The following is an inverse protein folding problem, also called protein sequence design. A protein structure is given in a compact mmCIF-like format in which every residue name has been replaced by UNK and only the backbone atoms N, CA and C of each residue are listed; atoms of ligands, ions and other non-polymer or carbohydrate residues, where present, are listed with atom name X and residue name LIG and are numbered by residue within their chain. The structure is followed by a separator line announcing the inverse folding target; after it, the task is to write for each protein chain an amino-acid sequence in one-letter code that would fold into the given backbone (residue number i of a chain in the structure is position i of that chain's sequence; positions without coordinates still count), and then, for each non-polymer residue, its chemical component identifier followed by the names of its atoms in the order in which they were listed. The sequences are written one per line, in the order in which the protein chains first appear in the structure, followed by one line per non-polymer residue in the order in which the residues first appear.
data_IF_442170422679
#
_entry.id   IF_442170422679
#
_cell.length_a   1.000
_cell.length_b   1.000
_cell.length_c   1.000
_cell.angle_alpha   90.00
_cell.angle_beta   90.00
_cell.angle_gamma   90.00
#
_symmetry.space_group_name_H-M   'P 1'
#
loop_
_entity.id
_entity.type
_entity.pdbx_description
1 polymer ?
#
# COMPACT_ATOMS: atom_id res chain seq x y z
N UNK A 1 42.41 -27.26 13.19
CA UNK A 1 41.17 -26.38 13.41
C UNK A 1 40.57 -26.24 12.51
N UNK A 2 39.42 -27.33 11.87
CA UNK A 2 38.93 -27.54 10.99
C UNK A 2 37.50 -26.07 11.42
N UNK A 3 37.34 -24.89 10.18
CA UNK A 3 35.91 -24.62 10.36
C UNK A 3 35.15 -25.14 9.61
N UNK A 4 34.15 -25.57 10.26
CA UNK A 4 32.83 -26.06 9.74
C UNK A 4 32.11 -24.73 9.33
N UNK A 5 32.30 -25.11 7.79
CA UNK A 5 31.39 -23.77 7.08
C UNK A 5 30.01 -24.83 7.15
N UNK A 6 28.67 -24.12 7.85
CA UNK A 6 27.40 -24.35 7.54
C UNK A 6 27.05 -24.81 6.13
N UNK A 7 26.59 -25.23 5.53
CA UNK A 7 26.79 -25.92 4.39
C UNK A 7 25.03 -25.26 4.06
N UNK A 8 24.94 -24.39 3.52
CA UNK A 8 23.77 -23.29 3.12
C UNK A 8 22.29 -24.29 2.59
N UNK A 9 21.87 -25.29 3.44
CA UNK A 9 20.50 -25.60 2.97
C UNK A 9 19.27 -24.78 1.64
N UNK A 10 19.99 -25.11 0.45
CA UNK A 10 19.07 -24.88 -0.41
C UNK A 10 17.54 -25.86 -0.49
N UNK A 11 16.60 -24.82 -0.92
CA UNK A 11 14.98 -25.40 -1.19
C UNK A 11 14.75 -25.06 -2.26
N UNK A 12 13.99 -26.20 -3.51
CA UNK A 12 13.11 -25.15 -4.60
C UNK A 12 12.11 -26.22 -4.75
N UNK A 13 10.93 -24.77 -4.75
CA UNK A 13 9.19 -25.08 -5.07
C UNK A 13 9.10 -24.93 -6.29
N UNK A 14 8.66 -25.88 -7.24
CA UNK A 14 8.04 -25.89 -8.07
C UNK A 14 7.19 -27.12 -8.36
N UNK A 15 6.45 -26.60 -9.88
CA UNK A 15 5.23 -27.94 -9.60
C UNK A 15 3.50 -27.23 -8.97
N UNK A 16 3.33 -28.47 -8.38
CA UNK A 16 2.27 -28.29 -7.50
C UNK A 16 2.70 -27.77 -5.93
N UNK A 17 2.43 -26.45 -5.59
CA UNK A 17 2.56 -26.60 -4.12
C UNK A 17 1.46 -27.68 -2.68
N UNK A 18 2.52 -28.15 -2.01
CA UNK A 18 1.66 -28.85 -0.94
C UNK A 18 1.28 -27.76 -0.02
N UNK A 19 0.27 -27.92 0.66
CA UNK A 19 0.41 -26.84 2.23
C UNK A 19 0.78 -27.82 2.94
N UNK A 20 1.72 -27.58 3.95
CA UNK A 20 2.22 -26.90 5.48
C UNK A 20 3.55 -27.62 4.70
N UNK A 21 3.97 -27.17 3.78
CA UNK A 21 5.49 -27.56 3.29
C UNK A 21 6.90 -26.43 3.79
N UNK A 22 7.40 -27.62 4.56
CA UNK A 22 8.13 -27.04 5.67
C UNK A 22 9.39 -26.31 4.67
N UNK A 23 9.78 -25.16 5.29
CA UNK A 23 11.24 -24.11 4.49
C UNK A 23 11.49 -23.93 5.99
N UNK A 24 11.36 -23.82 6.98
CA UNK A 24 12.45 -23.79 8.22
C UNK A 24 13.78 -23.62 7.84
N UNK A 25 14.11 -24.64 7.68
CA UNK A 25 15.63 -25.26 7.70
C UNK A 25 16.44 -24.25 6.53
N UNK A 26 15.84 -24.27 5.43
CA UNK A 26 16.07 -23.52 3.98
C UNK A 26 16.99 -22.17 4.68
N UNK A 27 18.25 -21.88 4.02
CA UNK A 27 18.80 -20.88 3.74
C UNK A 27 18.54 -20.18 2.40
N UNK A 28 18.49 -20.70 1.62
CA UNK A 28 17.94 -20.39 0.37
C UNK A 28 16.23 -21.08 -0.06
N UNK A 29 15.27 -20.33 -0.76
CA UNK A 29 13.96 -21.04 -1.40
C UNK A 29 13.67 -20.28 -2.57
N UNK A 30 14.06 -21.31 -3.73
CA UNK A 30 13.56 -20.40 -4.98
C UNK A 30 12.67 -20.84 -5.29
N UNK A 31 11.73 -20.13 -5.60
CA UNK A 31 10.34 -20.67 -6.18
C UNK A 31 10.43 -20.23 -7.92
N UNK A 32 10.48 -21.56 -8.33
CA UNK A 32 10.55 -21.44 -9.80
C UNK A 32 8.60 -21.37 -10.19
N UNK A 33 8.65 -22.47 -11.07
CA UNK A 33 7.28 -21.92 -11.71
C UNK A 33 6.50 -22.84 -10.73
N UNK A 34 5.48 -22.83 -10.31
CA UNK A 34 4.57 -22.98 -9.03
C UNK A 34 3.22 -22.86 -9.53
N UNK A 35 2.63 -23.53 -9.52
CA UNK A 35 0.68 -24.09 -8.65
C UNK A 35 0.39 -23.72 -7.39
N UNK A 36 -0.23 -22.53 -6.78
CA UNK A 36 -0.78 -23.13 -5.21
C UNK A 36 -2.36 -23.42 -5.54
N UNK A 37 -3.05 -24.45 -4.69
CA UNK A 37 -4.24 -25.02 -4.96
C UNK A 37 -5.01 -23.71 -4.55
N UNK A 38 -6.04 -24.31 -4.72
CA UNK A 38 -7.31 -22.92 -4.70
C UNK A 38 -7.49 -23.23 -3.15
N UNK A 39 -7.42 -21.78 -2.84
CA UNK A 39 -7.94 -21.23 -1.14
C UNK A 39 -6.83 -22.14 -0.18
N UNK A 40 -5.13 -22.23 -0.86
CA UNK A 40 -4.38 -22.41 -0.08
C UNK A 40 -3.36 -21.44 -0.07
N UNK A 41 -2.35 -21.10 0.76
CA UNK A 41 -1.94 -20.05 1.34
C UNK A 41 -0.24 -20.64 0.69
N UNK A 42 0.34 -19.56 -0.01
CA UNK A 42 1.85 -19.93 -0.05
C UNK A 42 2.69 -19.26 1.06
N UNK A 43 2.31 -20.35 2.09
CA UNK A 43 3.01 -20.35 3.26
C UNK A 43 4.96 -19.96 3.68
N UNK A 44 5.08 -18.82 3.49
CA UNK A 44 6.50 -18.23 4.21
C UNK A 44 6.94 -17.66 5.46
N UNK A 45 5.95 -18.10 6.08
CA UNK A 45 6.16 -18.06 7.80
C UNK A 45 6.86 -18.31 9.07
N UNK A 46 7.44 -19.34 8.40
CA UNK A 46 8.66 -20.30 9.22
C UNK A 46 9.94 -20.21 8.97
N UNK A 47 10.17 -19.05 7.98
CA UNK A 47 11.75 -19.19 7.10
C UNK A 47 12.33 -18.76 8.13
N UNK A 48 13.37 -19.43 8.66
CA UNK A 48 15.05 -18.35 9.56
C UNK A 48 15.25 -17.60 8.97
N UNK A 49 15.68 -17.12 10.35
CA UNK A 49 15.66 -15.33 10.28
C UNK A 49 17.81 -15.40 9.65
N UNK A 50 17.10 -14.12 8.13
CA UNK A 50 18.37 -14.36 7.36
C UNK A 50 18.48 -15.05 5.88
N UNK A 51 16.73 -15.86 5.57
CA UNK A 51 17.04 -16.56 4.70
C UNK A 51 16.59 -15.69 3.49
N UNK A 52 16.99 -16.24 2.25
CA UNK A 52 16.80 -15.63 0.98
C UNK A 52 15.68 -16.32 0.43
N UNK A 53 14.53 -15.41 -0.21
CA UNK A 53 13.43 -15.97 -1.08
C UNK A 53 13.73 -15.50 -2.83
N UNK A 54 13.45 -16.79 -3.42
CA UNK A 54 13.74 -15.78 -4.66
C UNK A 54 12.62 -16.42 -5.80
N UNK A 55 11.84 -15.55 -6.59
CA UNK A 55 10.66 -15.85 -6.91
C UNK A 55 11.42 -15.93 -8.83
N UNK A 56 11.41 -17.02 -9.34
CA UNK A 56 12.35 -17.07 -10.39
C UNK A 56 11.32 -17.50 -12.35
N UNK A 57 10.38 -18.33 -11.75
CA UNK A 57 9.24 -18.81 -12.60
C UNK A 57 8.02 -17.69 -12.79
N UNK A 58 6.95 -18.62 -13.00
CA UNK A 58 5.88 -18.26 -12.44
C UNK A 58 4.68 -18.82 -11.56
N UNK A 59 4.47 -17.70 -10.73
CA UNK A 59 3.58 -18.90 -9.86
C UNK A 59 1.72 -18.27 -10.13
N UNK A 60 0.95 -19.28 -9.39
CA UNK A 60 -0.60 -18.66 -10.13
C UNK A 60 -0.79 -19.28 -8.52
N UNK A 61 -2.24 -18.90 -8.62
CA UNK A 61 -3.24 -19.65 -7.33
C UNK A 61 -4.68 -20.15 -8.08
N UNK A 62 -4.90 -21.16 -7.50
CA UNK A 62 -6.18 -21.43 -7.77
C UNK A 62 -7.26 -20.74 -7.25
N UNK A 63 -8.33 -20.25 -8.18
CA UNK A 63 -9.72 -19.86 -7.71
C UNK A 63 -10.38 -20.22 -7.05
N UNK A 64 -11.04 -19.34 -5.42
CA UNK A 64 -11.79 -19.55 -4.71
C UNK A 64 -12.26 -18.83 -3.97
N UNK A 65 -13.41 -18.41 -3.56
CA UNK A 65 -13.72 -17.56 -2.93
C UNK A 65 -13.65 -17.54 -1.20
N UNK A 66 -12.54 -16.95 -1.18
CA UNK A 66 -12.24 -16.54 0.55
C UNK A 66 -10.72 -15.63 0.88
N UNK A 67 -10.86 -15.11 2.00
CA UNK A 67 -10.04 -14.17 2.40
C UNK A 67 -8.10 -13.87 2.11
N UNK A 68 -8.16 -14.96 1.97
CA UNK A 68 -6.96 -15.40 1.30
C UNK A 68 -5.53 -15.31 2.93
N UNK A 69 -4.68 -14.88 2.89
CA UNK A 69 -3.70 -14.16 1.85
C UNK A 69 -3.32 -15.34 0.69
N UNK A 70 -2.79 -15.07 -0.34
CA UNK A 70 -2.27 -15.85 -1.50
C UNK A 70 -0.86 -16.09 -0.87
N UNK A 71 -0.36 -15.06 -0.17
CA UNK A 71 0.86 -15.43 -0.12
C UNK A 71 1.27 -15.25 1.26
N UNK A 72 2.03 -15.61 2.32
CA UNK A 72 2.12 -15.05 3.67
C UNK A 72 3.64 -15.11 4.19
N UNK A 73 4.22 -14.14 4.25
CA UNK A 73 5.43 -13.76 4.57
C UNK A 73 5.43 -13.29 6.11
N UNK A 74 6.71 -13.74 6.72
CA UNK A 74 6.48 -13.22 8.06
C UNK A 74 8.58 -13.93 8.62
N UNK A 75 9.06 -13.12 8.84
CA UNK A 75 10.52 -13.28 9.67
C UNK A 75 11.27 -11.99 9.64
N UNK A 76 12.51 -12.63 10.22
CA UNK A 76 13.84 -11.40 10.37
C UNK A 76 14.67 -11.48 9.17
N UNK A 77 15.32 -10.56 9.19
CA UNK A 77 16.40 -9.77 7.84
C UNK A 77 16.50 -10.88 6.63
N UNK A 78 14.85 -11.10 6.23
CA UNK A 78 14.91 -11.81 4.85
C UNK A 78 15.18 -11.01 3.91
N UNK A 79 15.64 -11.88 2.89
CA UNK A 79 15.69 -10.82 1.48
C UNK A 79 14.68 -11.89 0.63
N UNK A 80 13.80 -11.34 0.16
CA UNK A 80 12.83 -11.44 -0.69
C UNK A 80 13.09 -10.62 -2.14
N UNK A 81 13.44 -11.46 -3.50
CA UNK A 81 13.88 -11.27 -4.33
C UNK A 81 13.18 -12.27 -5.84
N UNK A 82 14.04 -11.35 -6.99
CA UNK A 82 13.51 -12.42 -8.11
C UNK A 82 12.94 -11.42 -9.37
N UNK A 83 13.28 -11.85 -10.25
CA UNK A 83 12.34 -11.52 -11.73
C UNK A 83 11.01 -12.06 -12.19
N UNK A 84 10.50 -13.27 -10.88
CA UNK A 84 9.20 -13.90 -11.61
C UNK A 84 8.14 -12.98 -11.61
N UNK A 85 7.01 -14.09 -11.65
CA UNK A 85 5.77 -13.13 -11.82
C UNK A 85 4.55 -14.22 -10.81
N UNK A 86 4.34 -13.70 -9.96
CA UNK A 86 3.25 -14.07 -8.98
C UNK A 86 1.64 -13.39 -9.47
N UNK A 87 1.09 -14.51 -10.56
CA UNK A 87 -0.23 -14.59 -10.78
C UNK A 87 -1.43 -14.57 -10.17
N UNK A 88 -2.02 -13.86 -9.98
CA UNK A 88 -3.14 -13.84 -8.68
C UNK A 88 -4.37 -14.37 -9.65
N UNK A 89 -4.80 -14.22 -10.92
CA UNK A 89 -5.66 -14.97 -11.74
C UNK A 89 -6.89 -13.66 -11.38
N UNK A 90 -6.45 -12.72 -11.13
CA UNK A 90 -7.95 -11.25 -10.80
C UNK A 90 -9.22 -11.63 -11.64
N UNK A 91 -9.11 -11.84 -12.97
CA UNK A 91 -10.27 -11.88 -14.13
C UNK A 91 -10.87 -12.67 -13.54
N UNK A 92 -11.00 -13.70 -12.87
CA UNK A 92 -12.10 -14.72 -12.13
C UNK A 92 -13.17 -13.70 -11.29
N UNK A 93 -12.23 -12.88 -10.16
CA UNK A 93 -12.26 -12.33 -9.11
C UNK A 93 -13.49 -11.16 -9.65
N UNK A 94 -12.58 -10.07 -10.74
CA UNK A 94 -13.64 -9.19 -10.98
C UNK A 94 -14.89 -9.24 -11.54
N UNK A 95 -14.88 -9.98 -12.88
CA UNK A 95 -16.26 -10.41 -13.10
C UNK A 95 -17.39 -11.01 -12.46
N UNK A 96 -17.36 -10.95 -11.10
CA UNK A 96 -18.19 -11.31 -10.33
C UNK A 96 -18.46 -10.32 -9.32
N UNK A 97 -17.87 -9.05 -9.43
CA UNK A 97 -18.31 -7.81 -8.59
C UNK A 97 -17.48 -7.84 -7.21
N UNK A 98 -18.16 -7.38 -6.67
CA UNK A 98 -17.11 -6.66 -5.07
C UNK A 98 -18.66 -7.48 -3.90
N UNK A 99 -19.32 -8.14 -4.38
CA UNK A 99 -20.00 -8.66 -3.14
C UNK A 99 -19.44 -10.21 -2.85
N UNK A 100 -18.55 -10.54 -3.41
CA UNK A 100 -18.09 -11.56 -2.80
C UNK A 100 -16.45 -11.51 -2.52
N UNK A 101 -15.95 -12.86 -1.78
CA UNK A 101 -15.16 -12.76 -0.69
C UNK A 101 -13.81 -12.62 -1.52
N UNK A 102 -12.94 -11.95 -1.82
CA UNK A 102 -11.34 -12.07 -2.52
C UNK A 102 -10.52 -11.68 -1.46
N UNK A 103 -9.32 -12.88 -1.66
CA UNK A 103 -7.56 -13.08 -1.17
C UNK A 103 -7.31 -11.83 -1.21
N UNK A 104 -6.63 -10.86 -0.23
CA UNK A 104 -5.71 -10.09 -0.16
C UNK A 104 -4.29 -11.27 -0.49
N UNK A 105 -3.89 -10.57 -1.41
CA UNK A 105 -2.42 -11.03 -2.26
C UNK A 105 -1.61 -11.57 -1.67
N UNK A 106 -0.88 -10.36 -1.29
CA UNK A 106 0.66 -10.69 -0.29
C UNK A 106 0.78 -10.13 0.73
N UNK A 107 0.74 -10.75 2.31
CA UNK A 107 0.39 -10.50 3.48
C UNK A 107 1.86 -10.49 4.16
N UNK A 108 2.37 -9.48 4.09
CA UNK A 108 3.44 -9.21 5.09
C UNK A 108 3.20 -9.01 6.48
N UNK A 109 3.57 -9.96 7.34
CA UNK A 109 3.03 -10.01 8.87
C UNK A 109 4.34 -10.01 9.58
N UNK A 110 4.60 -9.38 10.57
CA UNK A 110 5.84 -8.94 11.36
C UNK A 110 6.86 -8.88 10.87
N UNK A 111 7.33 -8.32 9.20
CA UNK A 111 8.59 -8.68 8.59
C UNK A 111 9.56 -7.62 8.96
N UNK A 112 10.85 -7.72 9.39
CA UNK A 112 11.91 -6.97 10.23
C UNK A 112 13.04 -6.87 9.91
N UNK A 113 13.46 -5.98 8.99
CA UNK A 113 14.63 -5.62 8.78
C UNK A 113 15.14 -6.67 7.54
N UNK A 114 14.00 -6.42 6.65
CA UNK A 114 14.34 -7.29 5.61
C UNK A 114 14.45 -6.45 4.37
N UNK A 115 14.24 -6.89 3.16
CA UNK A 115 13.87 -6.90 1.76
C UNK A 115 12.90 -7.17 0.95
N UNK A 116 12.25 -6.52 0.18
CA UNK A 116 11.41 -7.59 -0.60
C UNK A 116 11.45 -6.82 -2.21
N UNK A 117 12.03 -7.33 -3.60
CA UNK A 117 12.65 -6.18 -4.28
C UNK A 117 12.29 -7.40 -5.53
N UNK A 118 12.03 -6.28 -6.78
CA UNK A 118 12.61 -6.86 -8.17
C UNK A 118 11.20 -7.42 -9.22
N UNK A 119 10.73 -7.93 -8.42
CA UNK A 119 9.11 -9.47 -8.62
C UNK A 119 8.14 -8.91 -9.04
N UNK A 120 7.68 -9.27 -10.12
CA UNK A 120 6.17 -8.86 -10.62
C UNK A 120 4.81 -9.82 -9.57
N UNK A 121 3.54 -9.06 -9.47
CA UNK A 121 2.38 -9.16 -8.65
C UNK A 121 1.93 -8.67 -10.12
N UNK A 122 1.22 -9.93 -10.77
CA UNK A 122 0.06 -9.61 -11.73
C UNK A 122 -1.20 -9.96 -11.41
N UNK A 123 -2.80 -9.18 -11.97
CA UNK A 123 -3.68 -9.50 -11.69
C UNK A 123 -3.99 -9.73 -10.62
N UNK A 124 -4.24 -8.92 -9.57
CA UNK A 124 -4.28 -9.22 -8.01
C UNK A 124 -6.17 -9.33 -7.91
N UNK A 125 -6.47 -10.28 -7.44
CA UNK A 125 -8.21 -10.55 -7.31
C UNK A 125 -8.88 -9.37 -6.09
N UNK A 126 -7.68 -8.80 -5.06
CA UNK A 126 -8.29 -7.75 -4.45
C UNK A 126 -7.26 -6.88 -4.09
N UNK A 127 -7.16 -6.37 -2.54
CA UNK A 127 -5.65 -5.57 -2.16
C UNK A 127 -4.77 -6.28 -2.81
N UNK A 128 -3.45 -5.56 -3.02
CA UNK A 128 -2.15 -6.38 -3.18
C UNK A 128 -1.15 -6.81 -2.13
N UNK A 129 -0.70 -5.28 -1.70
CA UNK A 129 0.03 -5.91 -0.44
C UNK A 129 -0.47 -5.61 0.87
N UNK A 130 -0.68 -6.34 2.39
CA UNK A 130 -0.81 -6.11 3.45
C UNK A 130 0.31 -6.60 4.56
N UNK A 131 0.82 -5.15 4.88
CA UNK A 131 1.57 -4.86 5.44
C UNK A 131 1.25 -4.46 6.89
N UNK A 132 1.75 -5.32 7.61
CA UNK A 132 0.89 -5.60 9.05
C UNK A 132 2.15 -5.65 10.20
N UNK A 133 2.56 -4.68 11.24
CA UNK A 133 3.34 -4.79 12.24
C UNK A 133 4.80 -5.48 12.11
N UNK A 134 5.40 -4.80 10.54
CA UNK A 134 6.44 -4.87 10.56
C UNK A 134 7.65 -3.55 10.04
N UNK A 135 8.42 -3.91 10.44
CA UNK A 135 9.45 -2.90 11.12
C UNK A 135 10.90 -2.89 9.88
N UNK A 136 11.80 -1.54 10.35
CA UNK A 136 12.53 -1.54 9.04
C UNK A 136 12.83 -2.44 8.16
N UNK A 137 11.79 -2.40 7.29
CA UNK A 137 11.94 -3.14 6.00
C UNK A 137 11.97 -2.22 5.21
N UNK A 138 12.28 -2.91 3.64
CA UNK A 138 12.15 -1.81 2.41
C UNK A 138 11.29 -2.99 1.49
N UNK A 139 10.63 -2.26 1.11
CA UNK A 139 10.24 -2.95 -0.29
C UNK A 139 10.55 -2.23 -1.52
N UNK A 140 11.19 -2.59 -2.64
CA UNK A 140 11.42 -1.77 -3.87
C UNK A 140 11.51 -2.73 -5.14
N UNK A 141 11.45 -1.62 -6.51
CA UNK A 141 11.20 -1.87 -7.88
C UNK A 141 10.42 -3.35 -8.00
N UNK A 142 9.17 -3.69 -7.38
CA UNK A 142 8.64 -4.15 -7.39
C UNK A 142 7.71 -3.54 -9.25
N UNK A 143 6.82 -4.19 -9.32
CA UNK A 143 5.74 -4.26 -10.46
C UNK A 143 4.61 -5.10 -10.09
N UNK A 144 3.39 -3.91 -9.44
CA UNK A 144 2.33 -4.48 -9.34
C UNK A 144 1.53 -4.23 -10.60
N UNK A 145 0.83 -5.08 -11.29
CA UNK A 145 0.07 -4.69 -12.36
C UNK A 145 -0.83 -5.49 -12.47
N UNK A 146 -2.59 -5.10 -12.26
CA UNK A 146 -3.76 -4.92 -12.55
C UNK A 146 -4.21 -4.44 -13.54
N UNK A 147 -3.49 -3.71 -14.46
CA UNK A 147 -4.29 -3.16 -15.88
C UNK A 147 -5.20 -3.89 -16.58
N UNK A 148 -4.64 -5.20 -16.86
CA UNK A 148 -5.98 -5.85 -17.84
C UNK A 148 -7.59 -5.91 -16.74
N UNK A 149 -7.17 -5.12 -15.55
CA UNK A 149 -8.14 -4.90 -14.34
C UNK A 149 -9.21 -3.94 -14.65
N UNK A 150 -8.96 -2.36 -15.73
CA UNK A 150 -9.35 -1.42 -16.04
C UNK A 150 -10.69 -1.83 -16.38
N UNK A 151 -11.72 -0.72 -16.05
CA UNK A 151 -13.12 -0.95 -15.69
C UNK A 151 -13.69 -1.76 -14.62
N UNK A 152 -13.15 -3.10 -14.51
CA UNK A 152 -13.82 -4.21 -14.08
C UNK A 152 -13.55 -4.31 -12.87
N UNK A 153 -12.20 -4.10 -12.14
CA UNK A 153 -11.17 -4.64 -11.18
C UNK A 153 -11.69 -3.49 -10.06
N UNK A 154 -12.05 -3.35 -8.73
CA UNK A 154 -12.55 -2.77 -7.42
C UNK A 154 -11.26 -3.07 -6.56
N UNK A 155 -10.97 -1.99 -5.83
CA UNK A 155 -10.17 -2.06 -4.57
C UNK A 155 -9.15 -3.24 -4.73
N UNK A 156 -8.13 -2.82 -5.51
CA UNK A 156 -6.27 -3.14 -5.94
C UNK A 156 -6.00 -2.83 -5.54
N UNK A 157 -5.94 -2.51 -4.38
CA UNK A 157 -4.70 -1.48 -3.77
C UNK A 157 -3.50 -1.96 -3.70
N UNK A 158 -2.54 -0.86 -3.81
CA UNK A 158 -1.43 -1.14 -3.78
C UNK A 158 -0.57 -1.54 -2.60
N UNK A 159 -0.44 -0.63 -1.54
CA UNK A 159 0.49 -1.19 -0.30
C UNK A 159 -0.98 -1.07 0.50
N UNK A 160 -1.17 -1.20 1.19
CA UNK A 160 -2.23 -1.36 2.73
C UNK A 160 -1.29 -1.54 4.17
N UNK A 161 -0.94 -0.65 4.95
CA UNK A 161 -0.50 -0.19 5.72
C UNK A 161 -0.79 -0.04 7.03
N UNK A 162 -0.60 -0.98 8.13
CA UNK A 162 -1.31 -1.43 9.32
C UNK A 162 -0.39 -1.27 10.47
N UNK A 163 0.05 -0.30 11.39
CA UNK A 163 0.96 -0.90 12.44
C UNK A 163 2.08 -1.10 12.05
N UNK A 164 2.83 -0.45 11.60
CA UNK A 164 4.41 -0.52 10.89
C UNK A 164 4.93 0.45 11.33
N UNK A 165 6.63 0.37 11.25
CA UNK A 165 7.23 1.45 12.02
C UNK A 165 8.95 1.71 10.80
N UNK A 166 9.45 2.16 10.37
CA UNK A 166 9.94 2.93 9.52
C UNK A 166 9.98 1.57 8.25
N UNK A 167 9.02 1.81 7.65
CA UNK A 167 8.54 0.70 6.33
C UNK A 167 9.41 1.87 5.00
N UNK A 168 9.50 1.70 3.98
CA UNK A 168 10.50 2.06 2.99
C UNK A 168 9.85 1.69 1.51
N UNK A 169 8.64 2.17 0.71
CA UNK A 169 8.38 1.65 -0.29
C UNK A 169 9.00 2.32 -1.85
N UNK A 170 9.57 2.23 -2.48
CA UNK A 170 10.46 2.73 -3.61
C UNK A 170 10.89 2.00 -4.52
N UNK A 171 10.54 3.38 -5.82
CA UNK A 171 10.80 2.48 -7.16
C UNK A 171 9.96 1.49 -7.66
N UNK A 172 8.92 1.42 -7.05
CA UNK A 172 7.58 0.28 -7.78
C UNK A 172 7.00 0.84 -8.32
N UNK A 173 6.01 0.64 -9.40
CA UNK A 173 5.47 0.63 -10.53
C UNK A 173 3.98 -0.07 -10.20
N UNK A 174 3.15 1.19 -10.35
CA UNK A 174 1.49 0.43 -9.36
C UNK A 174 0.70 0.64 -10.42
N UNK A 175 -0.13 -0.59 -11.40
CA UNK A 175 -1.01 0.12 -12.17
C UNK A 175 -2.41 -0.92 -11.47
N UNK A 176 -3.30 -0.27 -11.02
CA UNK A 176 -4.20 -0.53 -10.14
C UNK A 176 -5.63 0.39 -10.59
N UNK A 177 -6.96 -0.03 -9.56
CA UNK A 177 -8.03 0.43 -9.56
C UNK A 177 -8.50 0.68 -8.34
N UNK A 178 -7.75 1.29 -6.85
CA UNK A 178 -7.46 1.54 -5.88
C UNK A 178 -6.35 2.82 -5.27
N UNK A 179 -6.35 2.95 -4.10
CA UNK A 179 -5.32 3.38 -3.49
C UNK A 179 -3.91 2.63 -4.21
N UNK A 180 -2.76 3.52 -4.23
CA UNK A 180 -0.76 2.89 -4.64
C UNK A 180 -1.18 3.11 -3.18
N UNK A 181 -1.10 3.90 -2.52
CA UNK A 181 -0.48 3.59 -0.67
C UNK A 181 -1.88 4.14 -0.18
N UNK A 182 -2.09 3.00 1.08
CA UNK A 182 -3.80 3.30 1.92
C UNK A 182 -3.09 2.95 3.30
N UNK A 183 -2.62 4.41 3.98
CA UNK A 183 -1.94 3.98 5.18
C UNK A 183 -2.88 4.32 6.43
N UNK A 184 -3.53 3.02 6.93
CA UNK A 184 -4.54 3.33 7.97
C UNK A 184 -3.43 3.41 9.22
N UNK A 185 -2.50 3.01 9.37
CA UNK A 185 -1.37 3.69 10.64
C UNK A 185 0.02 2.91 10.21
N UNK A 186 0.79 4.00 10.51
CA UNK A 186 2.62 3.75 10.52
C UNK A 186 2.95 4.85 11.00
N UNK A 187 4.52 4.58 11.46
CA UNK A 187 5.15 5.38 11.68
C UNK A 187 6.87 5.78 11.08
N UNK A 188 6.98 6.74 10.71
CA UNK A 188 8.30 7.17 10.10
C UNK A 188 8.52 6.10 8.93
N UNK A 189 7.57 6.32 8.04
CA UNK A 189 7.38 5.36 6.78
C UNK A 189 7.83 6.41 5.23
N UNK A 190 8.33 5.55 4.67
CA UNK A 190 9.33 6.88 3.32
C UNK A 190 8.36 6.09 1.98
N UNK A 191 7.90 6.95 1.24
CA UNK A 191 6.95 6.43 -0.22
C UNK A 191 7.70 7.14 -1.21
N UNK A 192 8.41 6.54 -1.98
CA UNK A 192 9.26 7.80 -2.95
C UNK A 192 9.70 6.87 -4.20
N UNK A 193 9.52 8.10 -5.36
CA UNK A 193 10.26 7.09 -6.64
C UNK A 193 9.27 6.28 -6.80
N UNK A 194 8.27 6.31 -6.88
CA UNK A 194 7.11 5.63 -7.26
C UNK A 194 6.23 5.97 -8.19
N UNK A 195 5.61 5.22 -9.61
CA UNK A 195 4.38 5.43 -10.66
C UNK A 195 3.00 4.96 -9.95
N UNK A 196 2.41 5.67 -9.71
CA UNK A 196 0.49 5.33 -9.48
C UNK A 196 0.21 5.77 -10.65
N UNK A 197 -0.57 4.63 -11.22
CA UNK A 197 -1.72 4.86 -12.54
C UNK A 197 -3.16 4.27 -12.59
N UNK A 198 -3.88 4.83 -12.84
CA UNK A 198 -5.04 4.11 -12.80
C UNK A 198 -5.97 4.19 -11.63
N UNK A 199 -5.12 4.17 -10.37
CA UNK A 199 -5.66 4.27 -8.97
C UNK A 199 -6.18 5.27 -8.27
N UNK A 200 -6.39 5.13 -7.14
CA UNK A 200 -7.00 6.96 -6.26
C UNK A 200 -5.80 7.57 -5.51
N UNK A 201 -4.62 6.84 -5.91
CA UNK A 201 -3.44 7.91 -5.60
C UNK A 201 -2.80 7.71 -4.28
N UNK A 202 -2.18 8.45 -3.74
CA UNK A 202 -0.89 7.93 -2.08
C UNK A 202 -2.49 8.43 -1.33
N UNK A 203 -2.61 7.81 -0.35
CA UNK A 203 -3.63 8.16 0.85
C UNK A 203 -3.32 7.40 1.73
N UNK A 204 -3.68 8.69 3.02
CA UNK A 204 -3.91 8.34 4.44
C UNK A 204 -4.80 8.01 4.74
N UNK A 205 -5.03 6.95 4.93
CA UNK A 205 -6.41 6.71 5.67
C UNK A 205 -7.09 5.19 4.93
N UNK A 206 -8.93 4.94 5.19
CA UNK A 206 -9.01 5.70 6.05
C UNK A 206 -8.91 5.35 7.28
N UNK A 207 -8.45 6.34 8.42
CA UNK A 207 -8.27 6.63 9.51
C UNK A 207 -8.88 6.90 11.00
N UNK A 208 -9.19 6.44 11.99
CA UNK A 208 -10.07 6.88 12.80
C UNK A 208 -10.36 5.46 13.61
N UNK A 209 -10.65 5.88 14.98
CA UNK A 209 -10.77 4.81 16.11
C UNK A 209 -12.25 5.25 17.04
N UNK A 210 -12.05 4.39 17.84
CA UNK A 210 -13.06 4.70 19.87
C UNK A 210 -11.76 5.16 20.83
N UNK A 211 -10.75 5.78 20.30
CA UNK A 211 -10.07 5.97 21.57
C UNK A 211 -8.40 6.03 20.35
N UNK A 212 -7.56 7.33 20.52
CA UNK A 212 -6.11 7.24 20.20
C UNK A 212 -4.97 6.14 20.45
N UNK A 213 -4.83 5.24 19.37
CA UNK A 213 -4.46 3.93 19.71
C UNK A 213 -2.81 4.18 18.43
N UNK A 214 -1.95 3.46 18.62
CA UNK A 214 -1.32 2.90 17.64
C UNK A 214 -1.78 2.30 16.07
N UNK A 215 -3.31 1.78 16.26
CA UNK A 215 -3.92 1.50 15.02
C UNK A 215 -4.44 2.68 14.51
N UNK A 216 -4.26 3.58 15.11
CA UNK A 216 -5.66 5.06 14.81
C UNK A 216 -4.59 6.41 14.42
N UNK A 217 -3.10 5.90 14.42
CA UNK A 217 -1.58 7.28 14.07
C UNK A 217 -0.71 6.83 13.49
N UNK A 218 -0.79 8.10 12.29
CA UNK A 218 -0.14 7.66 11.23
C UNK A 218 1.12 9.29 11.78
N UNK A 219 2.39 8.83 11.60
CA UNK A 219 3.25 9.81 11.88
C UNK A 219 4.53 9.43 11.40
N UNK A 220 5.33 10.57 10.69
CA UNK A 220 6.78 11.03 9.97
C UNK A 220 6.31 10.07 8.35
N UNK A 221 5.53 10.43 7.81
CA UNK A 221 5.31 10.14 6.53
C UNK A 221 5.89 10.99 5.97
N UNK A 222 6.70 10.25 4.50
CA UNK A 222 7.36 11.36 3.91
C UNK A 222 7.34 10.65 2.68
N UNK A 223 6.92 11.62 2.10
CA UNK A 223 5.68 11.01 0.37
C UNK A 223 6.83 11.79 -1.08
N UNK A 224 7.55 11.38 -1.35
CA UNK A 224 8.89 12.02 -2.67
C UNK A 224 8.83 11.64 -3.71
N UNK A 225 8.83 12.25 -4.76
CA UNK A 225 9.49 11.89 -5.81
C UNK A 225 8.61 11.14 -6.66
N UNK A 226 7.34 10.94 -6.44
CA UNK A 226 6.40 10.22 -6.64
C UNK A 226 5.63 10.58 -8.27
N UNK A 227 5.31 9.38 -9.45
CA UNK A 227 4.72 9.95 -10.48
C UNK A 227 3.29 9.70 -10.64
N UNK A 228 2.21 10.51 -10.19
CA UNK A 228 0.65 9.57 -10.24
C UNK A 228 0.15 10.43 -11.82
N UNK A 229 -0.31 9.14 -12.08
CA UNK A 229 -1.07 9.36 -13.47
C UNK A 229 -2.61 8.78 -13.84
N UNK A 230 -3.05 9.76 -14.50
CA UNK A 230 -4.57 8.86 -15.16
C UNK A 230 -5.31 8.05 -13.65
N UNK A 231 -5.54 8.98 -12.39
CA UNK A 231 -5.77 8.47 -11.22
C UNK A 231 -7.12 9.65 -10.81
N UNK A 232 -7.65 8.93 -9.90
CA UNK A 232 -8.36 9.77 -9.26
C UNK A 232 -8.22 11.22 -8.36
N UNK A 233 -7.13 10.96 -7.76
CA UNK A 233 -6.56 11.38 -6.46
C UNK A 233 -5.20 11.41 -6.78
N UNK A 234 -4.48 12.71 -6.25
CA UNK A 234 -2.71 12.79 -6.20
C UNK A 234 -2.64 12.56 -4.82
N UNK A 235 -2.61 13.62 -4.04
CA UNK A 235 -2.25 13.34 -2.54
C UNK A 235 -3.64 13.54 -1.47
N UNK A 236 -4.26 12.33 -1.08
CA UNK A 236 -5.17 12.23 -0.51
C UNK A 236 -4.98 11.91 1.37
N UNK A 237 -5.48 12.80 2.12
CA UNK A 237 -6.40 12.14 3.59
C UNK A 237 -7.06 11.79 3.84
N UNK A 238 -8.35 10.70 4.24
CA UNK A 238 -9.14 10.46 4.36
C UNK A 238 -9.67 9.78 5.79
N UNK A 239 -10.45 10.81 7.07
CA UNK A 239 -10.42 10.65 8.51
C UNK A 239 -12.22 10.35 8.45
N UNK A 240 -11.76 9.23 9.42
CA UNK A 240 -13.79 8.55 9.54
C UNK A 240 -14.52 9.61 10.51
N UNK A 241 -15.15 9.56 10.01
CA UNK A 241 -16.35 10.78 10.92
C UNK A 241 -16.83 10.34 12.30
N UNK A 242 -16.59 10.46 13.29
CA UNK A 242 -17.07 10.69 14.79
C UNK A 242 -15.94 10.33 15.35
N UNK A 243 -14.92 9.71 15.00
CA UNK A 243 -14.22 9.17 15.43
C UNK A 243 -12.76 9.70 15.47
N UNK A 244 -11.57 9.58 16.29
CA UNK A 244 -10.73 10.24 17.04
C UNK A 244 -8.95 9.19 16.16
N UNK A 245 -8.14 10.06 16.17
CA UNK A 245 -7.02 9.57 15.62
C UNK A 245 -6.10 10.61 15.94
N UNK A 246 -4.77 10.18 14.99
CA UNK A 246 -3.51 11.49 15.03
C UNK A 246 -2.78 11.32 13.32
N UNK A 247 -2.81 12.18 13.00
CA UNK A 247 -1.99 11.99 11.45
C UNK A 247 -1.16 13.35 11.94
N UNK A 248 0.35 12.79 11.91
CA UNK A 248 1.10 14.21 12.23
C UNK A 248 2.39 14.12 11.53
N UNK A 249 3.23 15.02 11.34
CA UNK A 249 4.62 15.12 10.40
C UNK A 249 4.43 14.33 9.05
N UNK A 250 3.58 14.95 8.20
CA UNK A 250 3.37 14.26 7.05
C UNK A 250 3.71 15.07 5.87
N UNK A 251 4.86 14.58 5.22
CA UNK A 251 6.07 15.52 4.21
C UNK A 251 5.46 15.30 2.58
N UNK A 252 4.67 15.49 1.58
CA UNK A 252 4.89 15.57 0.43
C UNK A 252 5.86 16.51 -0.46
N UNK A 253 6.98 15.74 -1.36
CA UNK A 253 7.88 16.43 -1.41
C UNK A 253 8.33 16.31 -3.46
N UNK A 254 8.13 17.36 -3.83
CA UNK A 254 8.61 17.12 -5.59
C UNK A 254 7.33 16.08 -5.79
N UNK A 255 6.43 15.95 -6.10
CA UNK A 255 5.26 15.05 -6.62
C UNK A 255 5.42 15.48 -8.08
N UNK A 256 4.94 14.41 -9.00
CA UNK A 256 4.55 15.05 -10.32
C UNK A 256 2.58 14.65 -10.69
N UNK A 257 2.04 15.31 -10.91
CA UNK A 257 0.45 14.19 -11.66
C UNK A 257 0.57 14.66 -13.13
N UNK A 258 -0.23 14.13 -13.36
CA UNK A 258 -0.84 13.94 -15.16
C UNK A 258 -1.84 13.64 -15.18
N UNK A 259 -2.40 13.88 -15.53
CA UNK A 259 -4.48 13.49 -16.24
C UNK A 259 -4.62 13.50 -14.38
N UNK A 260 -4.87 13.88 -13.79
CA UNK A 260 -5.49 13.81 -12.30
C UNK A 260 -6.89 14.57 -12.07
N UNK A 261 -7.62 13.70 -11.39
CA UNK A 261 -9.09 14.51 -11.26
C UNK A 261 -8.40 15.81 -10.13
N UNK A 262 -8.61 15.20 -8.56
CA UNK A 262 -7.82 16.06 -7.83
C UNK A 262 -6.52 15.61 -7.27
N UNK A 263 -6.24 16.99 -7.05
CA UNK A 263 -4.75 16.84 -6.71
C UNK A 263 -4.31 17.38 -5.38
N UNK A 264 -4.99 17.46 -4.43
CA UNK A 264 -4.91 17.43 -3.48
C UNK A 264 -6.08 17.16 -2.42
N UNK A 265 -6.62 16.18 -1.66
CA UNK A 265 -8.01 15.79 -1.27
C UNK A 265 -7.93 15.56 0.37
N UNK A 266 -8.13 16.37 1.21
CA UNK A 266 -8.09 15.95 2.82
C UNK A 266 -9.45 16.63 3.08
N UNK A 267 -10.07 14.86 3.51
CA UNK A 267 -11.36 14.90 4.25
C UNK A 267 -11.15 14.44 5.13
N UNK A 268 -12.50 15.35 6.31
CA UNK A 268 -12.59 14.99 7.48
C UNK A 268 -14.10 14.59 7.65
N UNK A 269 -14.73 13.81 6.58
CA UNK A 269 -16.09 13.33 6.68
C UNK A 269 -16.38 12.16 5.87
N UNK A 270 -15.44 11.37 5.88
CA UNK A 270 -15.67 10.02 5.39
C UNK A 270 -16.14 9.04 6.14
N UNK A 271 -17.62 8.55 5.74
CA UNK A 271 -18.32 7.26 6.18
C UNK A 271 -17.83 5.48 5.37
N UNK A 272 -17.24 5.13 6.42
CA UNK A 272 -17.21 3.84 6.02
C UNK A 272 -18.50 2.73 5.97
N UNK A 273 -19.76 3.19 6.28
CA UNK A 273 -21.16 2.74 6.17
C UNK A 273 -21.28 2.85 4.71
N UNK A 274 -21.39 4.38 4.28
CA UNK A 274 -21.49 4.83 3.13
C UNK A 274 -20.25 4.72 1.90
N UNK A 275 -19.40 4.10 2.09
CA UNK A 275 -18.34 4.01 1.02
C UNK A 275 -17.75 5.26 0.48
N UNK A 276 -17.57 6.74 1.15
CA UNK A 276 -17.65 7.76 0.54
C UNK A 276 -17.58 9.13 1.77
N UNK A 277 -17.89 10.36 1.31
CA UNK A 277 -18.03 11.34 1.94
C UNK A 277 -19.05 11.91 2.01
N UNK A 278 -19.66 12.30 3.14
CA UNK A 278 -21.06 12.84 3.80
C UNK A 278 -21.35 14.20 3.87
N UNK A 279 -20.48 15.31 3.12
CA UNK A 279 -20.20 16.70 3.11
C UNK A 279 -20.66 16.99 4.79
N UNK A 280 -19.96 16.37 5.56
CA UNK A 280 -20.18 17.12 6.52
C UNK A 280 -18.98 16.54 7.66
N UNK A 281 -18.09 17.42 8.00
CA UNK A 281 -16.94 17.09 8.25
C UNK A 281 -16.73 17.21 9.54
N UNK A 282 -17.43 15.95 10.80
CA UNK A 282 -17.08 15.82 12.27
C UNK A 282 -16.24 14.67 12.52
N UNK A 283 -15.24 14.58 11.71
CA UNK A 283 -14.00 13.48 12.43
C UNK A 283 -13.17 14.03 13.43
N UNK A 284 -12.93 13.74 14.08
CA UNK A 284 -11.75 14.52 15.83
C UNK A 284 -10.54 13.79 15.17
N UNK A 285 -10.26 13.34 14.43
CA UNK A 285 -8.53 12.92 13.91
C UNK A 285 -8.12 14.22 13.82
N UNK A 286 -6.78 14.51 14.54
CA UNK A 286 -6.25 15.16 14.71
C UNK A 286 -5.32 15.51 13.23
N UNK A 287 -5.36 16.26 12.18
CA UNK A 287 -4.15 16.85 11.22
C UNK A 287 -2.71 17.56 11.07
N UNK A 288 -1.64 17.46 12.08
CA UNK A 288 -0.82 18.45 12.15
C UNK A 288 0.58 18.29 11.13
N UNK A 289 1.08 19.26 11.31
CA UNK A 289 2.16 19.35 10.94
C UNK A 289 1.78 18.46 9.62
N UNK A 290 1.28 19.30 8.43
CA UNK A 290 0.90 18.63 7.01
C UNK A 290 2.64 19.75 6.17
N UNK A 291 3.04 18.96 5.39
CA UNK A 291 4.05 19.64 4.10
C UNK A 291 3.43 19.23 3.26
N UNK A 292 2.97 20.07 2.35
CA UNK A 292 3.15 19.88 0.87
C UNK A 292 4.10 20.51 0.30
N UNK A 293 4.95 20.66 -0.66
CA UNK A 293 6.17 21.03 -1.35
C UNK A 293 6.79 20.60 -3.22
N UNK A 294 6.18 21.58 -3.82
CA UNK A 294 6.87 20.84 -5.15
C UNK A 294 5.85 20.27 -5.79
N UNK A 295 4.73 20.60 -5.69
CA UNK A 295 3.64 19.58 -6.21
C UNK A 295 3.61 19.83 -7.72
N UNK A 296 3.70 19.42 -9.16
CA UNK A 296 3.60 19.78 -10.20
C UNK A 296 2.77 19.32 -11.02
N UNK A 297 2.29 20.04 -12.39
CA UNK A 297 1.38 18.58 -13.23
C UNK A 297 0.04 19.42 -13.38
N UNK A 298 -0.75 18.42 -14.05
CA UNK A 298 -2.27 18.77 -14.04
C UNK A 298 -2.85 17.77 -13.42
N UNK A 299 -3.97 18.24 -13.17
CA UNK A 299 -5.56 17.82 -12.38
C UNK A 299 -6.47 18.87 -12.74
N UNK A 300 -7.73 18.32 -13.03
CA UNK A 300 -9.25 18.84 -13.24
C UNK A 300 -9.33 19.96 -12.02
N UNK A 301 -8.76 19.61 -10.79
CA UNK A 301 -9.08 20.68 -9.42
C UNK A 301 -7.97 20.23 -8.20
N UNK A 302 -7.42 21.53 -8.14
CA UNK A 302 -6.40 21.53 -7.18
C UNK A 302 -6.37 21.47 -5.87
N UNK A 303 -7.59 21.99 -5.11
CA UNK A 303 -8.09 21.50 -3.75
C UNK A 303 -9.38 20.91 -3.83
N UNK A 304 -9.31 20.12 -2.89
CA UNK A 304 -10.78 19.36 -2.23
C UNK A 304 -10.57 19.10 -1.05
N UNK A 305 -10.83 20.24 -0.34
CA UNK A 305 -10.27 20.16 1.56
C UNK A 305 -11.77 20.55 2.12
N UNK A 306 -12.27 19.50 2.95
CA UNK A 306 -13.33 19.52 3.90
C UNK A 306 -12.97 19.43 5.29
N UNK A 307 -12.56 19.34 6.15
CA UNK A 307 -12.08 19.13 7.33
C UNK A 307 -12.81 19.79 8.48
N UNK A 308 -12.73 19.11 10.13
CA UNK A 308 -13.46 20.00 11.11
C UNK A 308 -12.20 20.76 11.83
N UNK A 309 -12.17 22.17 11.64
CA UNK A 309 -11.06 23.27 12.18
C UNK A 309 -10.74 22.89 13.11
N UNK A 310 -11.81 22.21 14.47
CA UNK A 310 -11.02 22.54 15.80
C UNK A 310 -9.49 21.13 15.76
N UNK A 311 -9.71 20.74 14.46
CA UNK A 311 -8.99 19.11 14.75
C UNK A 311 -7.99 19.08 13.57
N UNK A 312 -7.50 20.39 13.24
CA UNK A 312 -6.62 20.65 12.05
C UNK A 312 -5.78 21.76 12.60
N UNK A 313 -4.35 21.97 12.27
CA UNK A 313 -3.21 22.95 12.61
C UNK A 313 -2.13 22.93 11.92
N UNK A 314 -1.32 23.57 12.04
CA UNK A 314 -0.25 23.76 11.11
C UNK A 314 0.26 22.92 9.46
N UNK A 315 -0.23 23.73 9.25
CA UNK A 315 -0.35 22.77 7.35
C UNK A 315 0.58 24.00 6.80
N UNK A 316 1.43 23.68 5.62
CA UNK A 316 2.18 24.43 5.05
C UNK A 316 2.40 24.18 3.51
N UNK A 317 1.14 24.36 2.55
CA UNK A 317 1.37 23.90 1.21
C UNK A 317 2.30 25.62 0.35
N UNK A 318 3.77 25.03 -0.43
CA UNK A 318 4.55 25.66 -0.96
C UNK A 318 4.35 24.94 -2.26
N UNK A 319 5.07 25.88 -3.60
CA UNK A 319 5.67 25.06 -5.05
C UNK A 319 4.47 24.59 -5.29
N UNK A 320 2.79 24.89 -5.35
CA UNK A 320 2.27 23.90 -5.92
C UNK A 320 1.68 24.80 -7.39
N UNK A 321 2.54 23.83 -8.17
CA UNK A 321 2.50 24.16 -9.71
C UNK A 321 1.41 23.43 -10.33
N UNK A 322 0.62 23.08 -10.01
CA UNK A 322 -0.83 22.27 -10.58
C UNK A 322 -1.42 22.75 -11.82
N UNK A 323 -1.78 23.00 -12.93
CA UNK A 323 -2.94 23.55 -13.83
C UNK A 323 -3.99 22.71 -13.74
N UNK A 324 -5.20 23.35 -13.19
CA UNK A 324 -6.38 23.08 -12.96
C UNK A 324 -7.48 24.15 -12.54
N UNK A 325 -8.11 24.04 -12.29
CA UNK A 325 -9.68 24.94 -11.52
C UNK A 325 -9.06 24.53 -10.16
N UNK A 326 -9.20 26.13 -9.59
CA UNK A 326 -8.89 25.63 -7.71
C UNK A 326 -9.30 25.11 -6.70
N UNK A 327 -10.54 24.63 -7.28
CA UNK A 327 -11.37 23.20 -6.30
C UNK A 327 -12.36 24.72 -4.83
N UNK A 328 -12.14 23.69 -3.99
CA UNK A 328 -12.58 24.17 -2.65
C UNK A 328 -11.75 23.58 -1.28
N UNK A 329 -11.72 24.78 -0.64
CA UNK A 329 -11.44 24.61 0.74
C UNK A 329 -12.31 24.81 1.65
N UNK A 330 -12.66 24.12 2.60
CA UNK A 330 -13.35 24.26 4.18
C UNK A 330 -12.60 23.67 5.19
N UNK A 331 -12.38 24.96 6.39
CA UNK A 331 -11.69 24.18 7.83
C UNK A 331 -10.28 24.18 7.66
N UNK A 332 -9.71 24.46 6.87
CA UNK A 332 -8.25 24.19 6.89
C UNK A 332 -7.53 25.12 7.61
N UNK A 333 -6.61 25.01 8.06
CA UNK A 333 -5.53 26.39 8.63
C UNK A 333 -5.81 27.53 7.93
N UNK A 334 -5.56 28.68 8.64
CA UNK A 334 -5.34 30.01 7.89
C UNK A 334 -4.08 29.64 7.11
N UNK A 335 -3.18 29.29 7.34
CA UNK A 335 -1.52 29.10 6.65
C UNK A 335 -2.14 28.30 5.38
N UNK A 336 -3.22 27.92 4.98
CA UNK A 336 -3.40 27.41 3.53
C UNK A 336 -3.80 28.07 2.29
N UNK A 337 -3.84 28.91 1.62
CA UNK A 337 -4.69 29.82 0.56
C UNK A 337 -4.99 28.94 -0.68
N UNK A 338 -6.12 28.53 -0.38
CA UNK A 338 -6.87 28.41 -1.73
C UNK A 338 -7.46 29.14 -2.47
#
# INVERSE_FOLDING_TARGET
MIRQEAESSSCTLSGTYTSGTDVSSCSTVTIKSLTVPAGVTLDLSDLKSGASVVFSGTTTFGKKKWSGPLVLLTGTKLTVSGSGTLDGQGAWYWKQGTSITRPVFFRMSKVISSTVKGFTIKNSPYRTFSIINSQSTTVSGLTLDSSDGDDTAKNTDGFDLSKNTGVTITGCKIYNQDDCLAMQSSTNTVFSSNTCSGGHGISIGSIGGSSISSSDTVSGLTVKNNKIVDSVNGLRIKTIIDLTGKVTGVTYTDNTLSNVENAIVIHGDYSKSKGGYTDTASSKVYITDITIDGLTGSADQIYDILVNSKYVSDWTFSGISVSGSTGSCSGEPSSVDC
#
